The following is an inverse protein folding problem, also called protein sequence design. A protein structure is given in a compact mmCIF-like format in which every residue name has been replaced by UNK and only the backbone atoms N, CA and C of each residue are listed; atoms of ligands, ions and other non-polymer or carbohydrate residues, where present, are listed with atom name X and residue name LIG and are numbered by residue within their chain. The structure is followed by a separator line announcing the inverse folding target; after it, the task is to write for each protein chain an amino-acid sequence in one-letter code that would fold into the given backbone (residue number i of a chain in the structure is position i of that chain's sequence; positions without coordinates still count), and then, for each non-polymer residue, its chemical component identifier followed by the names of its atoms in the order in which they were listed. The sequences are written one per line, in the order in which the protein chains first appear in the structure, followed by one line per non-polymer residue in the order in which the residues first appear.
data_IF_892314099088
#
_entry.id   IF_892314099088
#
_cell.length_a   1.000
_cell.length_b   1.000
_cell.length_c   1.000
_cell.angle_alpha   90.00
_cell.angle_beta   90.00
_cell.angle_gamma   90.00
#
_symmetry.space_group_name_H-M   'P 1'
#
loop_
_entity.id
_entity.type
_entity.pdbx_description
1 polymer ?
#
# COMPACT_ATOMS: atom_id res chain seq x y z
N UNK A 1 11.76 -21.94 -15.71
CA UNK A 1 10.72 -21.39 -14.82
C UNK A 1 10.19 -20.58 -15.30
N UNK A 2 9.22 -20.66 -14.59
CA UNK A 2 7.78 -18.71 -15.05
C UNK A 2 8.29 -17.93 -13.97
N UNK A 3 8.30 -17.30 -14.67
CA UNK A 3 7.66 -15.72 -13.58
C UNK A 3 6.98 -15.55 -13.61
N UNK A 4 6.11 -15.27 -12.49
CA UNK A 4 4.75 -14.53 -12.19
C UNK A 4 5.13 -13.03 -11.99
N UNK A 5 5.26 -11.96 -13.04
CA UNK A 5 5.07 -10.31 -12.32
C UNK A 5 4.32 -11.12 -11.06
N UNK A 6 5.20 -10.27 -10.08
CA UNK A 6 4.94 -9.92 -8.41
C UNK A 6 4.04 -8.67 -8.72
N UNK A 7 2.86 -8.71 -8.20
CA UNK A 7 1.99 -7.28 -7.93
C UNK A 7 3.10 -7.35 -6.85
N UNK A 8 3.53 -5.72 -6.81
CA UNK A 8 3.05 -4.91 -5.35
C UNK A 8 2.44 -5.01 -4.26
N UNK A 9 2.51 -4.90 -3.13
CA UNK A 9 0.93 -4.80 -2.33
C UNK A 9 1.37 -3.81 -1.44
N UNK A 10 0.92 -2.61 -1.34
CA UNK A 10 1.25 -1.51 -0.41
C UNK A 10 -0.09 -1.57 0.76
N UNK A 11 0.25 -2.16 1.52
CA UNK A 11 -0.62 -1.77 2.85
C UNK A 11 -0.91 -0.99 4.10
N UNK A 12 -1.63 -0.70 3.84
CA UNK A 12 -2.01 0.61 4.92
C UNK A 12 -2.30 -0.09 6.51
N UNK A 13 -1.39 0.20 7.34
CA UNK A 13 -1.26 -0.56 8.85
C UNK A 13 -1.12 0.26 10.00
N UNK A 14 -1.07 0.45 10.92
CA UNK A 14 -0.75 0.71 11.95
C UNK A 14 0.92 0.31 12.06
N UNK A 15 2.06 1.12 12.18
CA UNK A 15 3.07 1.08 12.76
C UNK A 15 3.64 1.93 13.58
N UNK A 16 3.78 1.65 14.54
CA UNK A 16 4.76 2.85 15.80
C UNK A 16 3.54 3.71 15.87
N UNK A 17 2.14 3.25 16.08
CA UNK A 17 0.79 4.18 16.56
C UNK A 17 0.92 4.91 15.82
N UNK A 18 1.22 4.88 14.58
CA UNK A 18 0.53 5.74 13.75
C UNK A 18 0.07 4.69 12.44
N UNK A 19 -0.81 5.27 11.44
CA UNK A 19 -1.24 4.87 10.17
C UNK A 19 0.27 4.86 9.27
N UNK A 20 0.59 3.76 8.39
CA UNK A 20 1.43 3.61 7.47
C UNK A 20 1.26 2.88 6.45
N UNK A 21 2.27 3.26 5.22
CA UNK A 21 1.83 2.33 4.20
C UNK A 21 3.48 1.26 4.41
N UNK A 22 2.99 -0.06 3.98
CA UNK A 22 4.18 -0.79 4.30
C UNK A 22 4.06 -1.20 2.70
N UNK A 23 5.56 -1.25 2.39
CA UNK A 23 5.80 -2.34 0.48
C UNK A 23 6.88 -2.31 0.76
N UNK A 24 6.87 -3.76 0.61
CA UNK A 24 7.65 -4.77 0.30
C UNK A 24 8.94 -4.52 1.85
N UNK A 25 8.48 -4.51 3.11
CA UNK A 25 8.86 -4.89 4.39
C UNK A 25 10.03 -3.38 4.63
N UNK A 26 9.23 -2.27 4.05
CA UNK A 26 9.66 -1.22 4.51
C UNK A 26 8.72 -0.01 4.68
N UNK A 27 8.29 0.88 5.52
CA UNK A 27 6.99 1.63 6.07
C UNK A 27 7.36 3.28 5.74
N UNK A 28 6.32 3.98 4.81
CA UNK A 28 6.13 5.25 4.68
C UNK A 28 5.10 5.99 4.57
N UNK A 29 5.17 7.19 4.90
CA UNK A 29 3.79 8.25 4.53
C UNK A 29 3.05 7.86 6.28
N UNK A 30 3.79 7.95 7.20
CA UNK A 30 3.28 7.84 8.41
C UNK A 30 2.19 8.76 8.50
N UNK A 31 1.10 8.83 9.41
CA UNK A 31 0.16 9.85 9.37
C UNK A 31 -0.67 8.97 10.48
N UNK A 32 -1.24 10.34 11.31
CA UNK A 32 -2.33 9.52 12.65
C UNK A 32 -3.74 9.50 12.03
N UNK A 33 -3.44 9.97 10.39
CA UNK A 33 -5.38 10.00 10.31
C UNK A 33 -5.33 8.86 8.98
N UNK A 34 -5.90 7.96 9.03
CA UNK A 34 -5.62 6.44 8.08
C UNK A 34 -6.04 7.05 6.71
N UNK A 35 -7.10 8.23 6.81
CA UNK A 35 -7.37 8.53 5.32
C UNK A 35 -6.36 9.00 4.63
N UNK A 36 -5.65 9.80 4.73
CA UNK A 36 -3.93 10.70 4.82
C UNK A 36 -3.00 9.85 4.01
N UNK A 37 -2.90 8.63 4.74
CA UNK A 37 -2.35 7.30 4.55
C UNK A 37 -2.66 6.71 3.53
N UNK A 38 -4.21 5.93 3.24
CA UNK A 38 -4.94 5.79 2.55
C UNK A 38 -4.31 6.35 1.05
N UNK A 39 -4.57 7.76 0.67
CA UNK A 39 -4.16 8.49 0.09
C UNK A 39 -2.67 8.62 -0.52
N UNK A 40 -1.77 8.19 0.12
CA UNK A 40 -0.56 7.97 -0.21
C UNK A 40 -0.44 7.07 -0.75
N UNK A 41 -0.95 5.64 -0.42
CA UNK A 41 -0.51 4.34 -0.43
C UNK A 41 -1.37 4.82 -2.33
N UNK A 42 -2.55 5.28 -2.63
CA UNK A 42 -3.08 5.07 -3.96
C UNK A 42 -2.16 5.86 -4.82
N UNK A 43 -1.48 7.23 -3.90
CA UNK A 43 -0.54 7.84 -5.12
C UNK A 43 0.70 7.34 -5.43
N UNK A 44 0.94 6.19 -4.51
CA UNK A 44 2.49 5.57 -4.72
C UNK A 44 1.82 4.37 -5.68
N UNK A 45 0.69 3.93 -5.30
CA UNK A 45 0.11 2.88 -6.57
C UNK A 45 0.22 3.50 -8.11
N UNK A 46 -0.48 4.32 -7.76
CA UNK A 46 -0.56 5.15 -9.16
C UNK A 46 0.64 5.69 -9.95
N UNK A 47 1.76 5.62 -9.20
CA UNK A 47 3.30 6.24 -9.78
C UNK A 47 3.89 4.81 -10.00
N UNK A 48 3.82 3.87 -9.87
CA UNK A 48 4.54 2.46 -10.27
C UNK A 48 3.40 1.68 -11.04
N UNK A 49 2.36 1.70 -11.27
CA UNK A 49 1.32 1.49 -12.60
C UNK A 49 1.91 2.28 -13.53
N UNK A 50 2.23 4.20 -13.30
CA UNK A 50 2.66 4.55 -14.94
C UNK A 50 3.87 4.17 -15.11
N UNK A 51 4.91 3.35 -14.38
CA UNK A 51 5.96 2.95 -14.59
C UNK A 51 6.01 1.49 -14.94
N UNK A 52 4.85 1.01 -14.77
CA UNK A 52 4.29 -0.41 -15.84
C UNK A 52 4.50 -1.35 -15.08
N UNK A 53 4.88 -0.90 -13.36
CA UNK A 53 4.31 -2.09 -12.86
C UNK A 53 3.23 -2.15 -11.91
N UNK A 54 2.86 -3.30 -11.84
CA UNK A 54 1.53 -3.45 -11.28
C UNK A 54 1.20 -3.36 -9.94
N UNK A 55 0.34 -3.19 -9.18
CA UNK A 55 0.71 -2.86 -8.03
C UNK A 55 -1.08 -3.23 -7.00
N UNK A 56 -1.05 -3.25 -5.75
CA UNK A 56 -2.19 -3.19 -5.08
C UNK A 56 -2.16 -2.83 -3.40
N UNK A 57 -3.71 -2.15 -3.58
CA UNK A 57 -3.71 -1.37 -2.32
C UNK A 57 -4.26 -1.83 -1.32
N UNK A 58 -3.68 -2.50 -0.08
CA UNK A 58 -4.76 -3.15 1.26
C UNK A 58 -4.49 -2.40 2.29
N UNK A 59 -6.20 -2.26 2.71
CA UNK A 59 -6.10 -1.56 4.34
C UNK A 59 -6.55 -2.40 5.09
N UNK A 60 -5.41 -2.58 6.03
CA UNK A 60 -5.56 -3.38 7.39
C UNK A 60 -6.80 -3.39 8.38
N UNK A 61 -7.60 -3.92 8.46
CA UNK A 61 -8.56 -3.56 9.22
C UNK A 61 -9.58 -2.99 8.87
N UNK A 62 -10.09 -3.24 7.60
CA UNK A 62 -11.26 -2.74 6.88
C UNK A 62 -11.93 -4.12 6.58
N UNK A 63 -13.00 -4.36 6.91
CA UNK A 63 -13.56 -5.45 5.94
C UNK A 63 -14.28 -4.80 4.58
N UNK A 64 -13.79 -5.65 3.48
CA UNK A 64 -14.30 -5.54 2.13
C UNK A 64 -15.11 -6.94 1.67
N UNK A 65 -16.37 -6.41 0.82
CA UNK A 65 -17.51 -7.66 1.06
C UNK A 65 -17.34 -7.14 -0.55
N UNK A 66 -17.17 -8.25 -0.72
CA UNK A 66 -17.04 -8.39 -2.28
C UNK A 66 -17.05 -8.02 -2.32
#
# INVERSE_FOLDING_TARGET
MRITPERAVLTVAKHDGQWAVELEGEYFGHSADKEETKATATKKARQMFDDGKPCQVRVSGENFFG
#
